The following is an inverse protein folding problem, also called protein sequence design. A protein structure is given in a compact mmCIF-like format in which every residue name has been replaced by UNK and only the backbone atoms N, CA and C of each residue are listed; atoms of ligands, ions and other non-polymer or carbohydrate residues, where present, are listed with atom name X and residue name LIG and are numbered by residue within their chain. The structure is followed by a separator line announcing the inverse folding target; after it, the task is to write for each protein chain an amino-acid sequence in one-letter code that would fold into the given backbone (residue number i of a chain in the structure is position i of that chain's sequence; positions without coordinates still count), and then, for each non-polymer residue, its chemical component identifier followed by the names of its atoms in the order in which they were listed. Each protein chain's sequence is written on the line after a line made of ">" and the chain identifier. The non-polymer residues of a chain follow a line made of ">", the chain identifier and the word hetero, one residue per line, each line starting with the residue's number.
data_IF_593520812635
#
_entry.id   IF_593520812635
#
_cell.length_a   1.000
_cell.length_b   1.000
_cell.length_c   1.000
_cell.angle_alpha   90.00
_cell.angle_beta   90.00
_cell.angle_gamma   90.00
#
_symmetry.space_group_name_H-M   'P 1'
#
loop_
_entity.id
_entity.type
_entity.pdbx_description
1 polymer ?
#
# COMPACT_ATOMS: atom_id res chain seq x y z
N UNK A 1 9.68 -1.40 23.91
CA UNK A 1 10.29 -1.62 22.76
C UNK A 1 9.52 -0.85 21.20
N UNK A 2 10.87 -0.67 20.61
CA UNK A 2 10.04 -0.17 18.93
C UNK A 2 10.65 -1.55 17.95
N UNK A 3 9.34 -1.83 17.62
CA UNK A 3 9.63 -2.89 16.30
C UNK A 3 9.26 -1.89 15.20
N UNK A 4 10.63 -2.37 14.09
CA UNK A 4 10.37 -0.99 12.99
C UNK A 4 10.14 -2.34 11.91
N UNK A 5 9.37 -2.47 11.19
CA UNK A 5 8.70 -3.19 10.03
C UNK A 5 8.73 -2.29 9.02
N UNK A 6 8.74 -2.43 7.40
CA UNK A 6 8.11 -2.10 6.39
C UNK A 6 7.12 -3.22 5.96
N UNK A 7 6.04 -2.89 4.81
CA UNK A 7 5.17 -3.51 4.49
C UNK A 7 5.09 -2.74 3.42
N UNK A 8 4.92 -4.04 1.94
CA UNK A 8 5.04 -3.50 1.05
C UNK A 8 3.67 -4.68 -0.08
N UNK A 9 3.54 -4.08 -1.19
CA UNK A 9 2.75 -4.93 -1.95
C UNK A 9 2.76 -4.85 -3.71
N UNK A 10 3.11 -5.56 -4.61
CA UNK A 10 3.43 -5.84 -5.72
C UNK A 10 2.23 -6.61 -6.37
N UNK A 11 2.03 -5.65 -8.02
CA UNK A 11 0.98 -6.29 -8.48
C UNK A 11 1.58 -6.72 -10.15
N UNK A 12 1.58 -7.62 -10.89
CA UNK A 12 2.00 -7.52 -12.31
C UNK A 12 0.73 -7.75 -13.35
N UNK A 13 0.54 -6.35 -13.36
CA UNK A 13 -0.86 -6.01 -14.19
C UNK A 13 -1.84 -5.64 -12.82
N UNK A 14 -3.01 -4.92 -12.90
CA UNK A 14 -3.67 -4.37 -11.94
C UNK A 14 -5.04 -4.23 -12.56
N UNK A 15 -5.89 -5.36 -11.89
CA UNK A 15 -5.42 -6.78 -11.05
C UNK A 15 -4.68 -7.69 -11.99
N UNK A 16 -3.97 -8.59 -11.35
CA UNK A 16 -3.07 -9.52 -12.29
C UNK A 16 -2.62 -10.24 -10.94
N UNK A 17 -1.69 -11.26 -11.04
CA UNK A 17 -0.74 -11.76 -10.12
C UNK A 17 0.00 -10.63 -9.44
N UNK A 18 -0.41 -10.98 -7.62
CA UNK A 18 -0.05 -10.60 -6.65
C UNK A 18 0.69 -11.06 -5.84
N UNK A 19 1.56 -10.28 -4.81
CA UNK A 19 2.63 -10.46 -3.93
C UNK A 19 2.55 -9.66 -2.58
N UNK A 20 2.44 -9.51 -1.65
CA UNK A 20 3.02 -8.91 -0.10
C UNK A 20 3.81 -9.51 0.38
N UNK A 21 4.39 -8.57 1.38
CA UNK A 21 5.16 -8.91 2.15
C UNK A 21 5.67 -7.69 3.18
N UNK A 22 5.95 -8.21 4.57
CA UNK A 22 6.20 -7.47 5.56
C UNK A 22 7.57 -7.70 6.33
N UNK A 23 8.69 -7.10 6.26
CA UNK A 23 9.53 -7.14 6.78
C UNK A 23 10.17 -6.71 7.74
N UNK A 24 11.25 -7.16 8.71
CA UNK A 24 12.24 -6.50 9.92
C UNK A 24 13.45 -7.15 9.93
N UNK A 25 13.74 -7.81 9.34
CA UNK A 25 14.97 -8.16 9.39
C UNK A 25 15.26 -9.86 8.10
N UNK A 26 16.00 -10.11 8.19
CA UNK A 26 16.62 -11.15 6.88
C UNK A 26 15.92 -12.57 8.18
N UNK A 27 15.83 -12.91 9.21
CA UNK A 27 15.64 -13.46 10.05
C UNK A 27 13.59 -13.48 10.37
N UNK A 28 13.58 -12.23 10.01
CA UNK A 28 11.96 -11.61 10.50
C UNK A 28 11.00 -11.22 9.27
N UNK A 29 10.33 -12.27 8.23
CA UNK A 29 10.00 -11.62 7.25
C UNK A 29 8.50 -12.33 6.87
N UNK A 30 7.57 -11.81 6.63
CA UNK A 30 6.64 -12.96 5.59
C UNK A 30 6.23 -12.42 4.54
N UNK A 31 5.74 -13.52 3.68
CA UNK A 31 5.17 -12.92 2.24
C UNK A 31 3.95 -14.46 1.82
N UNK A 32 3.12 -13.64 0.82
CA UNK A 32 2.23 -14.39 0.42
C UNK A 32 2.01 -13.83 -0.70
N UNK A 33 0.56 -13.90 -1.52
CA UNK A 33 -0.22 -13.58 -2.71
C UNK A 33 -1.10 -14.38 -3.14
N UNK A 34 -1.43 -13.83 -4.24
CA UNK A 34 -2.21 -14.26 -5.67
C UNK A 34 -2.18 -14.51 -6.72
N UNK A 35 -2.88 -15.48 -7.35
CA UNK A 35 -3.28 -15.46 -9.32
C UNK A 35 -4.00 -14.32 -9.15
N UNK A 36 -4.74 -13.54 -8.78
CA UNK A 36 -5.32 -12.41 -9.27
C UNK A 36 -6.12 -11.79 -8.13
N UNK A 37 -5.25 -10.82 -7.92
CA UNK A 37 -5.71 -9.33 -7.02
C UNK A 37 -4.91 -7.92 -7.31
N UNK A 38 -5.60 -7.17 -6.85
CA UNK A 38 -4.95 -5.45 -7.16
C UNK A 38 -3.93 -5.19 -6.10
N UNK A 39 -2.51 -4.28 -6.62
CA UNK A 39 -1.56 -3.67 -5.91
C UNK A 39 -2.17 -3.36 -4.90
N UNK A 40 -3.35 -2.57 -4.36
CA UNK A 40 -3.69 -1.74 -3.40
C UNK A 40 -4.51 -2.91 -2.49
N UNK A 41 -4.84 -4.40 -2.98
CA UNK A 41 -5.08 -5.25 -1.79
C UNK A 41 -3.56 -6.26 -1.36
N UNK A 42 -3.16 -5.95 -2.18
CA UNK A 42 -1.75 -6.53 -1.29
C UNK A 42 -1.29 -5.61 -0.91
N UNK A 43 -1.22 -4.15 -1.10
CA UNK A 43 -0.27 -3.36 0.27
C UNK A 43 -1.17 -3.48 1.41
N UNK A 44 -2.62 -3.25 1.50
CA UNK A 44 -3.46 -3.60 2.50
C UNK A 44 -3.27 -4.85 3.31
N UNK A 45 -3.07 -6.25 2.40
CA UNK A 45 -3.09 -7.08 3.29
C UNK A 45 -1.30 -7.06 3.90
N UNK A 46 -0.41 -6.60 3.13
CA UNK A 46 1.18 -6.81 3.92
C UNK A 46 0.83 -5.88 5.26
N UNK A 47 0.11 -5.18 5.69
CA UNK A 47 -0.29 -3.94 6.77
C UNK A 47 -1.23 -5.43 7.21
N UNK A 48 -1.90 -5.62 7.55
CA UNK A 48 -3.02 -6.75 7.79
C UNK A 48 -1.94 -8.18 8.29
N UNK A 49 -1.10 -8.62 7.47
CA UNK A 49 -0.31 -9.53 8.24
C UNK A 49 0.46 -9.69 8.91
N UNK A 50 1.46 -8.11 8.95
CA UNK A 50 2.16 -7.64 9.89
C UNK A 50 1.61 -7.50 11.21
N UNK A 51 0.13 -6.89 11.38
CA UNK A 51 -0.71 -6.30 12.59
C UNK A 51 -0.78 -8.01 13.16
N UNK A 52 -1.51 -8.90 12.15
CA UNK A 52 -1.71 -10.14 13.24
C UNK A 52 -0.90 -10.74 13.48
N UNK A 53 0.99 -10.75 12.99
CA UNK A 53 2.43 -11.40 13.13
C UNK A 53 2.72 -10.89 14.20
N UNK A 54 2.24 -9.58 14.83
CA UNK A 54 2.87 -8.94 16.14
C UNK A 54 1.63 -8.84 17.31
N UNK A 55 0.63 -9.14 16.87
CA UNK A 55 -0.85 -9.07 17.76
C UNK A 55 -0.27 -10.02 18.94
N UNK A 56 0.40 -10.68 19.43
CA UNK A 56 0.64 -11.20 20.80
C UNK A 56 1.64 -10.44 21.19
N UNK A 57 2.13 -9.14 20.89
CA UNK A 57 3.27 -8.64 21.39
C UNK A 57 3.10 -6.89 21.82
N UNK A 58 3.20 -6.42 23.22
CA UNK A 58 2.86 -5.19 23.62
C UNK A 58 4.24 -4.41 23.19
N UNK A 59 4.31 -3.87 22.30
CA UNK A 59 5.36 -3.29 21.62
C UNK A 59 5.05 -2.22 20.85
N UNK A 60 5.41 -1.26 20.86
CA UNK A 60 5.33 0.02 19.71
C UNK A 60 5.45 -0.57 18.25
N UNK A 61 4.85 -0.48 17.16
CA UNK A 61 4.91 -1.07 15.71
C UNK A 61 5.33 0.60 14.98
N UNK A 62 6.53 0.79 14.55
CA UNK A 62 6.47 1.95 13.74
C UNK A 62 6.51 1.01 11.73
N UNK A 63 5.55 1.30 11.11
CA UNK A 63 5.14 0.47 10.45
C UNK A 63 6.11 2.21 8.57
N UNK A 64 6.66 1.30 7.70
CA UNK A 64 6.82 1.79 6.98
C UNK A 64 6.15 1.53 5.62
N UNK A 65 5.80 1.99 4.78
CA UNK A 65 4.50 2.33 3.93
C UNK A 65 5.13 3.10 2.81
N UNK A 66 5.32 3.08 1.19
CA UNK A 66 5.27 3.89 0.29
C UNK A 66 4.16 4.05 -0.05
N UNK A 67 3.02 3.08 0.32
CA UNK A 67 1.97 3.30 -0.31
C UNK A 67 0.59 4.43 0.62
N UNK A 68 0.91 5.31 -0.32
CA UNK A 68 -0.37 6.71 0.40
C UNK A 68 -1.78 5.89 0.91
N UNK A 69 -1.96 5.23 -0.01
CA UNK A 69 -3.19 5.13 -0.33
C UNK A 69 -3.72 3.85 1.46
N UNK A 70 -2.56 2.77 1.33
CA UNK A 70 -2.91 2.55 2.99
C UNK A 70 -2.57 2.93 4.21
N UNK A 71 -1.76 4.30 3.97
CA UNK A 71 -1.85 5.21 5.35
C UNK A 71 -3.15 5.94 5.27
N UNK A 72 -3.21 6.20 4.52
CA UNK A 72 -4.59 7.37 4.54
C UNK A 72 -5.87 6.43 4.98
N UNK A 73 -6.28 5.36 3.83
CA UNK A 73 -6.80 4.10 4.47
C UNK A 73 -7.07 4.01 5.66
N UNK A 74 -6.07 4.04 6.84
CA UNK A 74 -5.68 3.30 8.19
C UNK A 74 -5.88 4.51 9.19
N UNK A 75 -5.18 5.72 8.72
CA UNK A 75 -5.20 7.01 9.82
C UNK A 75 -5.93 8.06 9.68
N UNK A 76 -6.69 8.50 8.48
CA UNK A 76 -7.66 9.09 8.09
C UNK A 76 -8.91 9.07 7.64
N UNK A 77 -8.74 7.70 6.83
CA UNK A 77 -10.65 7.76 6.25
C UNK A 77 -11.44 6.56 6.71
N UNK A 78 -10.47 5.77 7.53
CA UNK A 78 -11.25 4.54 8.56
C UNK A 78 -12.19 4.87 9.32
N UNK A 79 -11.67 5.64 10.33
CA UNK A 79 -12.35 6.33 11.50
C UNK A 79 -13.86 7.15 10.88
N UNK A 80 -13.92 7.79 9.54
CA UNK A 80 -15.51 8.35 9.14
C UNK A 80 -15.72 7.19 8.16
N UNK A 81 -15.30 6.34 7.80
CA UNK A 81 -16.04 5.44 7.25
C UNK A 81 -16.89 4.23 8.31
N UNK A 82 -16.04 4.06 8.99
CA UNK A 82 -16.75 2.75 10.26
C UNK A 82 -18.27 3.95 11.15
N UNK A 83 -18.43 5.45 10.94
CA UNK A 83 -19.21 6.13 11.62
C UNK A 83 -20.81 6.41 10.37
N UNK A 84 -20.14 5.69 8.85
CA UNK A 84 -21.00 5.72 7.87
C UNK A 84 -21.23 4.59 7.52
N UNK A 85 -21.06 3.09 8.29
CA UNK A 85 -21.57 1.79 8.14
C UNK A 85 -20.65 1.00 7.00
N UNK A 86 -19.50 1.75 6.06
CA UNK A 86 -18.32 1.40 5.82
C UNK A 86 -19.15 2.18 4.42
N UNK A 87 -19.31 3.31 4.31
CA UNK A 87 -19.86 3.86 3.01
C UNK A 87 -19.48 4.85 2.56
N UNK A 88 -18.99 5.42 1.03
CA UNK A 88 -18.55 6.49 1.14
C UNK A 88 -19.57 7.48 0.77
N UNK A 89 -19.17 9.04 0.69
CA UNK A 89 -19.85 9.98 0.97
C UNK A 89 -21.23 10.05 -0.92
N UNK A 90 -20.97 9.29 -1.50
CA UNK A 90 -21.97 9.06 -3.29
C UNK A 90 -22.83 7.83 -2.88
N UNK A 91 -22.94 7.55 -0.95
CA UNK A 91 -23.32 6.22 -0.95
C UNK A 91 -22.90 4.21 -1.33
N UNK A 92 -22.02 4.62 -2.24
CA UNK A 92 -21.38 3.54 -2.57
C UNK A 92 -20.61 2.72 -1.69
N UNK A 93 -20.40 1.63 -1.69
CA UNK A 93 -19.55 0.65 -0.73
C UNK A 93 -17.54 0.99 -0.86
N UNK A 94 -17.39 1.17 0.34
CA UNK A 94 -16.09 1.70 0.57
C UNK A 94 -15.07 0.60 -0.28
N UNK A 95 -14.56 0.69 -1.26
CA UNK A 95 -13.60 -0.22 -2.15
C UNK A 95 -12.45 -1.08 -0.91
N UNK A 96 -12.40 -2.57 -0.88
CA UNK A 96 -11.59 -3.23 -0.21
C UNK A 96 -12.09 -3.25 1.33
N UNK A 97 -12.85 -2.95 1.51
CA UNK A 97 -14.25 -2.78 2.67
C UNK A 97 -13.77 -3.88 3.80
N UNK A 98 -13.89 -5.52 3.18
CA UNK A 98 -13.67 -6.57 3.95
C UNK A 98 -11.87 -6.70 4.18
N UNK A 99 -11.04 -6.49 3.38
CA UNK A 99 -9.56 -6.42 4.16
C UNK A 99 -9.34 -5.07 4.95
N UNK A 100 -10.11 -3.93 4.82
CA UNK A 100 -10.11 -2.87 5.80
C UNK A 100 -10.70 -3.00 7.35
N UNK A 101 -11.93 -3.97 7.27
CA UNK A 101 -13.07 -4.18 7.91
C UNK A 101 -11.75 -5.16 9.42
N UNK A 102 -10.75 -6.26 8.64
CA UNK A 102 -9.81 -7.06 8.64
C UNK A 102 -8.68 -6.51 9.61
N UNK A 103 -8.10 -5.19 9.25
CA UNK A 103 -7.08 -4.27 9.78
C UNK A 103 -7.43 -3.86 10.95
N UNK A 104 -9.10 -3.24 10.67
CA UNK A 104 -10.00 -2.46 12.05
C UNK A 104 -9.76 -3.28 12.90
N UNK A 105 -9.93 -4.59 13.12
CA UNK A 105 -10.33 -5.49 14.26
C UNK A 105 -8.45 -5.50 14.57
N UNK A 106 -7.65 -5.52 14.54
CA UNK A 106 -6.62 -5.66 14.49
C UNK A 106 -5.38 -4.34 15.55
N UNK A 107 -6.62 -3.42 15.16
CA UNK A 107 -6.31 -1.90 15.94
C UNK A 107 -6.26 -1.77 16.95
N UNK A 108 -6.85 -2.24 18.00
CA UNK A 108 -7.43 -2.13 19.16
C UNK A 108 -6.78 -2.13 20.30
N UNK A 109 -6.21 -1.89 21.25
CA UNK A 109 -5.55 -1.87 22.13
C UNK A 109 -3.59 -1.37 21.56
N UNK A 110 -3.66 -1.76 20.56
CA UNK A 110 -2.13 -1.53 19.51
C UNK A 110 -1.77 -0.09 19.61
N UNK A 111 -0.10 0.05 19.85
CA UNK A 111 0.50 1.03 20.19
C UNK A 111 1.14 1.43 18.03
N UNK A 112 0.75 1.75 17.32
CA UNK A 112 1.28 2.00 15.80
C UNK A 112 1.38 3.11 15.29
N UNK A 113 2.37 3.88 14.69
CA UNK A 113 2.22 4.92 13.49
C UNK A 113 2.87 4.28 12.05
N UNK A 114 2.39 5.03 11.39
CA UNK A 114 3.31 5.05 9.85
C UNK A 114 4.17 6.05 9.70
N UNK A 115 5.08 5.98 9.02
CA UNK A 115 6.59 6.82 8.00
C UNK A 115 5.86 6.70 6.84
N UNK A 116 5.57 6.99 6.21
CA UNK A 116 5.65 7.42 4.89
C UNK A 116 7.07 7.13 4.22
N UNK A 117 7.54 6.58 3.24
CA UNK A 117 8.72 6.56 2.77
C UNK A 117 8.93 6.61 1.21
N UNK A 118 9.58 7.09 0.54
CA UNK A 118 9.44 7.31 -1.10
C UNK A 118 9.95 5.85 -1.68
N UNK A 119 8.80 5.31 -2.50
CA UNK A 119 9.44 4.08 -3.00
C UNK A 119 10.77 4.31 -4.10
N UNK A 120 11.80 3.16 -3.97
CA UNK A 120 12.91 3.56 -4.81
C UNK A 120 13.74 4.38 -4.44
N UNK A 121 13.55 4.90 -2.65
CA UNK A 121 14.52 6.23 -2.37
C UNK A 121 15.92 5.49 -1.43
N UNK A 122 16.31 4.35 -1.79
CA UNK A 122 17.28 3.84 -0.82
C UNK A 122 16.55 3.27 0.86
N UNK A 123 15.59 3.35 0.96
CA UNK A 123 15.01 2.41 1.96
C UNK A 123 15.43 0.97 2.35
N UNK A 124 16.25 0.42 2.97
CA UNK A 124 16.43 -0.97 2.47
C UNK A 124 15.43 -1.87 3.10
N UNK A 125 14.63 -1.22 4.65
CA UNK A 125 13.41 -2.40 4.87
C UNK A 125 12.43 -2.06 3.79
N UNK A 126 11.95 -0.98 3.01
CA UNK A 126 11.19 -0.94 2.20
C UNK A 126 11.89 -2.46 1.11
N UNK A 127 12.83 -1.62 0.21
CA UNK A 127 13.02 -2.23 -0.96
C UNK A 127 13.19 -3.97 -0.38
N UNK A 128 13.47 -4.29 0.80
CA UNK A 128 13.82 -5.46 1.24
C UNK A 128 11.98 -6.30 1.21
N UNK A 129 11.38 -5.75 1.24
CA UNK A 129 9.67 -5.51 0.93
C UNK A 129 9.15 -5.73 0.03
N UNK A 130 9.49 -5.01 -0.44
CA UNK A 130 9.16 -4.51 -2.00
C UNK A 130 9.83 -5.59 -2.87
N UNK A 131 10.95 -6.30 -2.74
CA UNK A 131 11.84 -7.67 -3.73
C UNK A 131 11.17 -8.76 -3.25
N UNK A 132 10.65 -8.97 -2.16
CA UNK A 132 9.87 -9.94 -1.74
C UNK A 132 8.48 -9.92 -2.02
N UNK A 133 7.82 -9.11 -2.26
CA UNK A 133 6.49 -8.84 -2.60
C UNK A 133 6.54 -9.39 -4.20
N UNK A 134 7.50 -8.64 -4.47
CA UNK A 134 7.30 -8.54 -6.22
C UNK A 134 8.06 -10.26 -6.65
N UNK A 135 9.21 -10.76 -5.85
CA UNK A 135 8.62 -12.02 -5.79
C UNK A 135 7.93 -13.13 -5.85
N UNK A 136 7.01 -12.99 -4.70
CA UNK A 136 5.74 -13.87 -5.22
C UNK A 136 4.67 -13.46 -5.87
N UNK A 137 4.99 -12.45 -6.94
CA UNK A 137 3.89 -11.70 -7.88
C UNK A 137 3.99 -12.43 -9.07
N UNK A 138 5.61 -12.67 -9.13
CA UNK A 138 6.45 -13.52 -10.39
C UNK A 138 6.35 -14.56 -10.02
N UNK A 139 6.21 -15.18 -8.37
CA UNK A 139 6.01 -16.83 -8.68
C UNK A 139 4.96 -17.32 -8.69
N UNK A 140 3.79 -16.21 -8.91
CA UNK A 140 2.41 -17.11 -9.29
C UNK A 140 2.36 -16.86 -10.56
N UNK A 141 2.99 -15.60 -11.58
CA UNK A 141 2.40 -15.21 -12.71
C UNK A 141 3.75 -17.01 -13.47
N UNK A 142 4.54 -17.43 -12.87
CA UNK A 142 5.42 -18.13 -13.49
C UNK A 142 4.77 -20.22 -13.21
N UNK A 143 4.04 -19.80 -12.09
CA UNK A 143 3.68 -20.84 -11.62
C UNK A 143 4.36 -22.30 -10.34
N UNK A 144 5.79 -21.10 -9.92
CA UNK A 144 6.54 -21.59 -9.35
C UNK A 144 5.77 -21.45 -7.71
N UNK A 145 7.10 -22.14 -6.91
CA UNK A 145 7.63 -22.06 -5.43
C UNK A 145 6.80 -20.34 -5.17
N UNK A 146 6.15 -20.52 -4.03
CA UNK A 146 5.85 -19.17 -3.39
C UNK A 146 6.83 -18.76 -1.87
N UNK A 147 7.20 -17.60 -2.21
CA UNK A 147 8.27 -17.70 -0.74
C UNK A 147 7.59 -17.18 -0.01
N UNK A 148 7.24 -18.04 1.47
CA UNK A 148 6.87 -17.16 2.60
C UNK A 148 7.26 -16.63 3.18
N UNK A 149 8.44 -16.57 3.71
CA UNK A 149 9.08 -16.29 4.57
C UNK A 149 9.15 -17.10 6.12
N UNK A 150 10.04 -17.05 7.16
CA UNK A 150 10.34 -17.58 8.62
C UNK A 150 9.33 -17.44 8.96
N UNK A 151 8.55 -16.26 9.09
CA UNK A 151 7.74 -15.39 9.93
C UNK A 151 8.25 -14.88 11.07
N UNK A 152 7.43 -13.98 12.11
CA UNK A 152 7.74 -13.35 13.23
C UNK A 152 8.91 -13.68 14.05
N UNK A 153 9.74 -13.43 13.95
CA UNK A 153 10.86 -14.24 14.95
C UNK A 153 11.21 -13.01 16.10
N UNK A 154 11.34 -12.88 17.81
CA UNK A 154 11.84 -12.35 18.19
C UNK A 154 13.28 -12.53 18.14
N UNK A 155 14.19 -12.07 17.74
CA UNK A 155 15.86 -12.35 17.92
C UNK A 155 15.88 -12.10 19.46
N UNK A 156 16.43 -13.43 20.25
CA UNK A 156 16.69 -13.52 21.45
C UNK A 156 16.03 -14.51 22.01
N UNK A 157 14.69 -14.88 21.34
CA UNK A 157 14.07 -16.31 22.05
C UNK A 157 13.51 -17.22 21.20
N UNK A 158 14.05 -18.43 21.73
CA UNK A 158 14.05 -19.80 20.88
C UNK A 158 12.71 -19.89 20.24
N UNK A 159 12.68 -20.24 19.02
CA UNK A 159 11.69 -20.52 17.65
C UNK A 159 10.71 -21.74 18.57
N UNK A 160 9.28 -20.65 18.54
CA UNK A 160 8.36 -22.25 18.96
C UNK A 160 7.75 -22.59 17.38
N UNK A 161 8.08 -24.16 16.79
CA UNK A 161 8.27 -24.24 15.85
C UNK A 161 6.26 -24.61 15.61
N UNK A 162 5.55 -23.80 14.49
CA UNK A 162 4.35 -24.06 14.41
C UNK A 162 4.26 -25.28 13.58
N UNK A 163 3.05 -26.04 14.25
CA UNK A 163 2.87 -27.42 13.48
C UNK A 163 2.34 -27.31 12.61
N UNK A 164 2.71 -27.98 11.14
CA UNK A 164 2.12 -28.04 9.87
C UNK A 164 0.93 -28.83 10.21
N UNK A 165 -0.39 -28.21 10.31
CA UNK A 165 -1.52 -29.38 9.59
C UNK A 165 -2.24 -28.56 8.35
N UNK A 166 -2.37 -29.07 7.12
CA UNK A 166 -3.48 -29.14 5.71
C UNK A 166 -5.17 -28.92 6.50
N UNK A 167 -5.52 -27.80 6.11
CA UNK A 167 -6.51 -27.80 5.35
C UNK A 167 -7.11 -26.84 4.73
N UNK A 168 -7.05 -27.04 3.19
CA UNK A 168 -7.61 -26.35 2.57
C UNK A 168 -9.13 -26.17 2.63
N UNK A 169 -9.79 -25.14 2.54
CA UNK A 169 -11.19 -25.01 2.68
C UNK A 169 -11.38 -24.20 1.30
N UNK A 170 -12.32 -25.20 0.53
CA UNK A 170 -12.75 -24.71 -0.82
C UNK A 170 -13.13 -23.66 -0.85
N UNK A 171 -13.01 -22.49 -1.57
CA UNK A 171 -13.95 -21.57 -1.65
C UNK A 171 -14.76 -22.20 -3.17
N UNK A 172 -15.72 -21.80 -3.00
CA UNK A 172 -16.27 -22.00 -4.49
C UNK A 172 -16.42 -20.82 -5.68
N UNK A 173 -16.04 -21.05 -6.63
CA UNK A 173 -16.46 -20.33 -7.74
C UNK A 173 -17.51 -19.69 -8.28
N UNK A 174 -17.61 -18.49 -8.29
CA UNK A 174 -18.78 -17.91 -8.82
C UNK A 174 -18.74 -18.29 -10.24
N UNK A 175 -20.19 -18.28 -11.11
CA UNK A 175 -19.98 -18.51 -12.59
C UNK A 175 -19.72 -17.58 -13.31
N UNK A 176 -19.22 -17.62 -14.67
CA UNK A 176 -19.01 -16.76 -15.85
C UNK A 176 -20.27 -16.14 -16.10
N UNK A 177 -20.41 -14.92 -16.06
CA UNK A 177 -21.22 -14.12 -17.00
C UNK A 177 -20.28 -13.30 -18.50
N UNK A 178 -21.23 -13.60 -18.93
CA UNK A 178 -20.63 -12.94 -20.48
C UNK A 178 -20.41 -11.58 -20.39
N UNK A 179 -20.03 -11.15 -21.12
CA UNK A 179 -19.23 -9.87 -21.97
C UNK A 179 -20.78 -9.26 -22.70
N UNK A 180 -21.30 -7.93 -22.38
CA UNK A 180 -21.08 -7.05 -23.48
C UNK A 180 -22.03 -5.70 -23.12
N UNK A 181 -21.27 -4.80 -23.68
CA UNK A 181 -21.44 -3.48 -23.12
C UNK A 181 -22.30 -2.75 -21.94
N UNK A 182 -21.17 -1.67 -20.95
CA UNK A 182 -21.88 -0.35 -20.52
C UNK A 182 -20.59 0.65 -20.26
N UNK A 183 -19.85 1.00 -21.08
CA UNK A 183 -19.38 2.03 -20.72
C UNK A 183 -19.96 2.78 -19.50
N UNK A 184 -18.71 3.64 -18.74
CA UNK A 184 -19.25 4.74 -17.73
C UNK A 184 -19.53 5.28 -16.81
N UNK A 185 -18.27 4.64 -15.80
CA UNK A 185 -18.26 4.95 -14.60
C UNK A 185 -17.09 5.83 -13.99
N UNK A 186 -17.32 7.55 -13.49
CA UNK A 186 -16.30 7.79 -13.04
C UNK A 186 -15.13 7.09 -11.62
N UNK A 187 -13.81 6.97 -12.22
CA UNK A 187 -12.90 6.54 -12.00
C UNK A 187 -12.45 8.52 -11.75
N UNK A 188 -12.27 9.20 -10.60
CA UNK A 188 -11.44 10.46 -10.64
C UNK A 188 -10.31 10.06 -11.00
N UNK A 189 -10.13 10.19 -12.27
CA UNK A 189 -8.79 10.79 -13.19
C UNK A 189 -8.14 11.46 -11.96
N UNK A 190 -6.64 10.65 -11.79
CA UNK A 190 -5.63 11.27 -11.02
C UNK A 190 -5.17 11.84 -11.64
N UNK A 191 -5.28 12.82 -11.67
CA UNK A 191 -4.23 13.99 -13.08
C UNK A 191 -2.81 13.54 -13.23
N UNK A 192 -2.33 13.41 -14.48
CA UNK A 192 -1.25 13.10 -14.78
C UNK A 192 -0.29 14.47 -14.64
N UNK A 193 -1.33 15.44 -13.81
CA UNK A 193 -1.05 16.72 -13.71
C UNK A 193 -0.85 17.00 -12.02
N UNK A 194 0.40 17.44 -11.58
CA UNK A 194 0.14 17.98 -10.14
C UNK A 194 -0.05 19.58 -9.82
N UNK A 195 -1.04 19.84 -9.40
CA UNK A 195 -1.03 21.49 -9.34
C UNK A 195 -0.20 22.00 -7.98
N UNK A 196 0.84 22.80 -8.77
CA UNK A 196 1.69 23.41 -7.39
C UNK A 196 1.05 24.99 -7.67
N UNK A 197 1.18 25.59 -6.21
CA UNK A 197 1.04 26.71 -5.79
C UNK A 197 1.89 27.42 -5.06
N UNK A 198 2.25 28.28 -6.15
CA UNK A 198 3.68 29.23 -4.92
C UNK A 198 3.26 30.99 -4.87
N UNK A 199 2.98 31.13 -3.62
CA UNK A 199 3.22 32.36 -3.56
C UNK A 199 4.88 33.33 -3.67
N UNK A 200 4.62 34.10 -4.72
CA UNK A 200 5.57 35.07 -4.95
C UNK A 200 5.18 36.96 -4.55
N UNK A 201 6.32 36.98 -3.77
CA UNK A 201 6.54 38.45 -3.78
C UNK A 201 6.64 39.65 -5.01
N UNK A 202 5.91 40.99 -4.97
CA UNK A 202 5.63 41.40 -6.38
C UNK A 202 7.12 41.52 -7.22
N UNK A 203 8.24 41.63 -6.39
CA UNK A 203 9.47 42.10 -7.29
C UNK A 203 9.74 40.59 -7.52
N UNK A 204 9.54 39.14 -7.26
CA UNK A 204 9.58 38.04 -7.69
C UNK A 204 9.00 37.99 -9.01
N UNK A 205 7.69 38.12 -8.95
CA UNK A 205 6.50 38.19 -10.06
C UNK A 205 7.08 39.17 -11.37
N UNK A 206 7.20 39.79 -10.44
CA UNK A 206 7.56 41.22 -12.11
C UNK A 206 9.12 40.16 -12.61
N UNK A 207 9.67 39.81 -11.95
CA UNK A 207 11.14 39.32 -12.89
C UNK A 207 10.60 38.02 -13.27
N UNK A 208 9.72 37.37 -12.96
CA UNK A 208 9.22 35.76 -13.58
C UNK A 208 8.47 36.70 -14.91
N UNK A 209 7.77 37.69 -15.01
CA UNK A 209 7.11 38.31 -15.91
C UNK A 209 7.82 39.08 -16.60
N UNK A 210 9.14 39.55 -16.50
CA UNK A 210 10.01 40.40 -17.25
C UNK A 210 10.63 39.20 -18.20
N UNK A 211 11.17 37.91 -17.33
CA UNK A 211 11.40 36.92 -18.31
C UNK A 211 10.60 36.38 -19.19
N UNK A 212 9.54 35.98 -18.99
CA UNK A 212 8.35 35.49 -20.12
C UNK A 212 7.86 36.67 -20.74
N UNK A 213 7.94 37.92 -21.06
CA UNK A 213 8.23 38.44 -21.91
C UNK A 213 9.05 38.51 -23.08
N UNK A 214 10.80 38.06 -22.54
CA UNK A 214 11.93 38.16 -23.57
C UNK A 214 11.74 36.64 -24.09
N UNK A 215 11.05 35.28 -23.49
CA UNK A 215 11.12 34.41 -24.07
C UNK A 215 9.28 34.40 -25.40
N UNK A 216 9.02 35.44 -24.86
CA UNK A 216 7.52 35.19 -25.64
C UNK A 216 6.24 34.36 -25.25
N UNK A 217 6.70 33.66 -24.19
CA UNK A 217 6.03 33.14 -23.02
C UNK A 217 5.16 33.28 -22.27
N UNK A 218 4.33 32.08 -21.96
CA UNK A 218 3.23 32.78 -20.25
C UNK A 218 4.90 32.22 -18.83
N UNK A 219 4.34 33.02 -18.14
CA UNK A 219 4.76 33.06 -16.25
C UNK A 219 5.25 31.99 -16.30
N UNK A 220 3.78 31.12 -16.47
CA UNK A 220 3.58 29.69 -15.65
C UNK A 220 4.73 28.78 -16.54
N UNK A 221 4.67 29.10 -17.85
CA UNK A 221 5.67 27.87 -18.90
C UNK A 221 7.13 28.36 -18.52
N UNK A 222 7.61 29.65 -18.06
CA UNK A 222 8.88 29.94 -17.23
C UNK A 222 8.84 29.09 -15.90
N UNK A 223 7.78 28.81 -15.26
CA UNK A 223 7.53 28.29 -13.85
C UNK A 223 7.72 26.70 -14.21
N UNK A 224 7.27 26.10 -15.17
CA UNK A 224 7.40 24.62 -15.19
C UNK A 224 8.55 24.25 -16.09
N UNK A 225 9.39 24.95 -16.46
CA UNK A 225 10.81 25.05 -17.25
C UNK A 225 11.71 25.30 -15.92
N UNK A 226 11.34 25.67 -14.45
CA UNK A 226 12.38 25.50 -13.44
C UNK A 226 12.20 24.15 -12.89
N UNK A 227 11.27 23.61 -12.98
CA UNK A 227 11.11 22.45 -12.31
C UNK A 227 11.65 20.96 -12.81
#
# INVERSE_FOLDING_TARGET
>A
MTIRAAADGSALGNPGPAGWAWYVDDSCWAAGGWKHATNNQAELTAVLQLFRSTAHLDDDLLVLCDSQYVINCVTKWMPGWKKKGWRKADGKPVMNVELLQEIDAELPGRRYRFEWVKGHANHPLNEAADTRARAVSEAYQRGGTIPTGPGFVRTGVNAVKRPSDTRLAKVATPAAHSAAVLFEFDEPEMPDTVDVVVTLSTTEFERLASRARTRGVSPDQVLRDLI
#
